data_IF_916586946425
#
_entry.id   IF_916586946425
#
_cell.length_a   1.000
_cell.length_b   1.000
_cell.length_c   1.000
_cell.angle_alpha   90.00
_cell.angle_beta   90.00
_cell.angle_gamma   90.00
#
_symmetry.space_group_name_H-M   'P 1'
#
loop_
_entity.id
_entity.type
_entity.pdbx_description
1 polymer ?
#
# COMPACT_ATOMS: atom_id res chain seq x y z
N UNK A 1 32.31 28.52 51.63
CA UNK A 1 32.67 27.26 51.29
C UNK A 1 30.77 27.14 51.27
N UNK A 2 30.21 27.14 50.08
CA UNK A 2 28.93 27.05 49.91
C UNK A 2 28.57 25.81 49.16
N UNK A 3 27.71 24.92 50.11
CA UNK A 3 27.85 23.48 49.61
C UNK A 3 26.22 23.61 48.59
N UNK A 4 26.69 23.87 47.02
CA UNK A 4 26.08 23.68 45.81
C UNK A 4 24.72 21.90 46.60
N UNK A 5 23.61 21.89 46.92
CA UNK A 5 22.74 20.64 47.46
C UNK A 5 22.41 20.70 45.88
N UNK A 6 21.90 19.13 45.70
CA UNK A 6 21.70 18.40 44.56
C UNK A 6 20.41 18.90 43.94
N UNK A 7 20.87 19.58 42.78
CA UNK A 7 19.75 20.17 41.88
C UNK A 7 19.00 18.88 41.59
N UNK A 8 17.82 19.09 42.43
CA UNK A 8 16.42 18.64 42.07
C UNK A 8 15.74 18.58 40.88
N UNK A 9 15.65 17.49 40.18
CA UNK A 9 15.40 17.49 38.84
C UNK A 9 13.53 17.69 38.59
N UNK A 10 12.84 18.40 38.43
CA UNK A 10 11.54 18.68 39.54
C UNK A 10 10.64 18.26 38.26
N UNK A 11 10.80 17.53 37.24
CA UNK A 11 9.71 17.15 36.63
C UNK A 11 9.97 15.84 36.95
N UNK A 12 8.74 15.21 36.73
CA UNK A 12 8.37 13.34 36.35
C UNK A 12 8.76 12.92 35.14
N UNK A 13 9.27 11.87 35.14
CA UNK A 13 9.45 11.36 34.01
C UNK A 13 8.46 10.76 33.03
N UNK A 14 7.85 11.82 31.78
CA UNK A 14 7.26 11.49 30.98
C UNK A 14 7.74 10.43 30.24
N UNK A 15 6.98 9.04 30.69
CA UNK A 15 7.07 7.85 29.90
C UNK A 15 6.64 7.64 28.41
N UNK A 16 7.38 8.34 27.51
CA UNK A 16 6.94 8.57 26.27
C UNK A 16 7.03 7.30 25.70
N UNK A 17 5.63 6.30 25.37
CA UNK A 17 5.68 4.90 24.76
C UNK A 17 5.49 4.84 23.19
N UNK A 18 6.88 4.45 22.66
CA UNK A 18 7.26 4.83 21.01
C UNK A 18 6.26 3.83 20.96
N UNK A 19 5.48 4.20 20.21
CA UNK A 19 4.17 3.39 19.71
C UNK A 19 5.34 3.01 18.03
N UNK A 20 4.70 1.24 18.13
CA UNK A 20 5.22 0.89 17.30
C UNK A 20 4.99 1.47 15.81
N UNK A 21 6.07 1.04 14.78
CA UNK A 21 5.60 1.44 13.55
C UNK A 21 4.89 0.65 12.64
N UNK A 22 3.32 1.40 12.09
CA UNK A 22 2.55 0.85 11.62
C UNK A 22 3.30 0.23 10.28
N UNK A 23 3.18 -1.21 9.61
CA UNK A 23 3.56 -1.85 8.73
C UNK A 23 3.53 -1.31 7.20
N UNK A 24 3.10 0.09 7.39
CA UNK A 24 3.22 0.69 6.14
C UNK A 24 4.44 1.68 6.04
N UNK A 25 4.56 2.40 7.41
CA UNK A 25 5.85 2.99 7.74
C UNK A 25 6.96 2.52 7.70
N UNK A 26 6.79 1.13 7.76
CA UNK A 26 8.16 0.12 7.73
C UNK A 26 8.58 0.10 5.97
N UNK A 27 7.45 0.46 5.01
CA UNK A 27 8.18 0.79 3.78
C UNK A 27 8.39 1.65 3.31
N UNK A 28 8.21 3.01 4.33
CA UNK A 28 8.80 4.38 3.58
C UNK A 28 10.08 4.33 3.12
N UNK A 29 10.59 4.81 2.28
CA UNK A 29 11.68 5.15 1.87
C UNK A 29 13.14 5.49 2.66
N UNK A 30 12.57 6.72 3.91
CA UNK A 30 13.38 7.16 4.86
C UNK A 30 13.53 6.27 6.21
N UNK A 31 12.31 5.48 5.97
CA UNK A 31 12.67 4.47 7.11
C UNK A 31 13.72 3.35 6.78
N UNK A 32 13.52 3.00 5.27
CA UNK A 32 14.68 1.40 4.93
C UNK A 32 15.62 2.25 4.55
N UNK A 33 16.10 3.60 4.44
CA UNK A 33 17.51 4.32 4.12
C UNK A 33 17.81 4.33 5.50
N UNK A 34 17.39 4.79 6.63
CA UNK A 34 17.84 5.20 8.06
C UNK A 34 18.36 3.65 8.15
N UNK A 35 17.89 2.57 8.05
CA UNK A 35 18.27 1.18 8.78
C UNK A 35 19.28 0.74 7.89
N UNK A 36 19.74 0.94 6.70
CA UNK A 36 20.31 0.15 5.59
C UNK A 36 21.80 1.33 6.57
N UNK A 37 21.83 2.74 6.55
CA UNK A 37 22.75 3.24 6.83
C UNK A 37 23.65 2.77 8.17
N UNK A 38 22.39 2.31 9.06
CA UNK A 38 22.67 1.75 10.24
C UNK A 38 23.16 0.46 10.26
N UNK A 39 23.61 -0.05 9.24
CA UNK A 39 24.01 -1.35 8.64
C UNK A 39 22.91 -2.89 9.55
N UNK A 40 21.89 -2.68 9.50
CA UNK A 40 20.78 -3.34 10.37
C UNK A 40 20.17 -4.39 8.80
N UNK A 41 20.08 -5.39 9.17
CA UNK A 41 19.20 -6.73 8.25
C UNK A 41 18.19 -5.92 7.48
N UNK A 42 17.84 -5.85 6.08
CA UNK A 42 16.73 -5.71 5.58
C UNK A 42 15.88 -6.76 4.84
N UNK A 43 15.31 -6.99 5.56
CA UNK A 43 13.85 -8.28 4.88
C UNK A 43 13.32 -7.82 3.24
N UNK A 44 13.67 -8.32 2.75
CA UNK A 44 13.89 -7.86 1.05
C UNK A 44 12.57 -9.23 0.56
N UNK A 45 10.96 -9.03 0.11
CA UNK A 45 10.42 -9.74 -0.49
C UNK A 45 10.29 -9.61 -1.54
N UNK A 46 11.03 -10.63 -2.80
CA UNK A 46 9.96 -10.72 -4.30
C UNK A 46 8.65 -10.54 -4.46
N UNK A 47 8.10 -9.50 -4.96
CA UNK A 47 7.01 -9.48 -5.60
C UNK A 47 6.32 -10.65 -6.57
N UNK A 48 5.14 -11.02 -6.65
CA UNK A 48 4.88 -12.68 -6.76
C UNK A 48 4.72 -12.40 -8.65
N UNK A 49 4.20 -11.60 -9.19
CA UNK A 49 4.62 -11.43 -11.01
C UNK A 49 5.55 -10.53 -11.04
N UNK A 50 6.80 -10.40 -10.01
CA UNK A 50 7.71 -9.37 -10.97
C UNK A 50 8.47 -10.18 -12.04
N UNK A 51 8.75 -9.31 -12.86
CA UNK A 51 9.60 -9.73 -14.19
C UNK A 51 8.49 -10.32 -15.84
N UNK A 52 7.63 -10.13 -15.40
CA UNK A 52 6.30 -10.59 -16.59
C UNK A 52 5.49 -9.60 -17.26
N UNK A 53 5.73 -9.44 -17.79
CA UNK A 53 4.57 -8.46 -18.91
C UNK A 53 3.22 -9.23 -19.06
N UNK A 54 2.84 -9.80 -17.85
CA UNK A 54 1.05 -10.04 -17.68
C UNK A 54 0.19 -8.98 -18.15
N UNK A 55 -0.61 -8.94 -19.24
CA UNK A 55 -1.48 -7.92 -19.67
C UNK A 55 -2.42 -8.55 -18.94
N UNK A 56 -2.79 -6.98 -18.28
CA UNK A 56 -3.95 -6.52 -17.76
C UNK A 56 -5.22 -7.70 -17.66
N UNK A 57 -5.32 -7.66 -19.05
CA UNK A 57 -6.47 -8.95 -19.42
C UNK A 57 -6.03 -10.27 -19.35
N UNK A 58 -5.20 -10.97 -18.62
CA UNK A 58 -4.60 -12.10 -18.52
C UNK A 58 -5.13 -12.27 -16.91
N UNK A 59 -5.57 -11.47 -16.20
CA UNK A 59 -5.69 -11.40 -14.81
C UNK A 59 -7.06 -10.96 -14.41
N UNK A 60 -7.96 -12.15 -13.86
CA UNK A 60 -9.09 -11.51 -13.30
C UNK A 60 -8.86 -9.69 -12.60
N UNK A 61 -9.71 -9.55 -12.59
CA UNK A 61 -9.38 -7.56 -12.11
C UNK A 61 -10.23 -8.15 -9.99
N UNK A 62 -11.12 -9.11 -10.26
CA UNK A 62 -11.80 -9.37 -8.82
C UNK A 62 -10.20 -9.93 -7.85
N UNK A 63 -10.93 -10.31 -6.64
CA UNK A 63 -9.87 -11.25 -5.26
C UNK A 63 -10.55 -12.17 -5.75
N UNK A 64 -9.56 -13.43 -6.27
CA UNK A 64 -10.18 -15.02 -6.42
C UNK A 64 -10.32 -15.62 -5.08
N UNK A 65 -9.64 -15.49 -3.98
CA UNK A 65 -9.91 -15.84 -2.92
C UNK A 65 -11.24 -15.59 -2.20
N UNK A 66 -12.07 -13.74 -2.68
CA UNK A 66 -12.97 -13.90 -2.16
C UNK A 66 -14.40 -14.58 -2.79
N UNK A 67 -13.63 -14.81 -4.30
CA UNK A 67 -15.29 -15.24 -5.06
C UNK A 67 -14.73 -17.05 -5.08
N UNK A 68 -13.44 -17.73 -4.47
CA UNK A 68 -13.57 -18.81 -3.54
C UNK A 68 -14.24 -19.11 -2.26
N UNK A 69 -14.45 -18.02 -1.44
CA UNK A 69 -14.83 -18.14 -0.03
C UNK A 69 -16.48 -17.99 -0.47
N UNK A 70 -17.10 -17.30 -0.78
CA UNK A 70 -18.48 -16.63 -0.99
C UNK A 70 -19.17 -17.84 -1.87
N UNK A 71 -19.94 -18.31 -1.53
CA UNK A 71 -20.91 -19.24 -1.87
C UNK A 71 -22.65 -18.68 -2.64
N UNK A 72 -22.52 -17.77 -2.40
CA UNK A 72 -23.35 -16.97 -3.07
C UNK A 72 -23.39 -16.94 -4.30
N UNK A 73 -24.84 -16.29 -4.94
CA UNK A 73 -24.63 -16.11 -6.67
C UNK A 73 -24.06 -14.93 -6.97
N UNK A 74 -22.83 -14.22 -7.66
CA UNK A 74 -22.37 -13.25 -7.49
C UNK A 74 -22.66 -12.60 -9.27
N UNK A 75 -23.49 -11.46 -9.02
CA UNK A 75 -24.27 -10.37 -9.85
C UNK A 75 -23.33 -9.63 -10.15
N UNK A 76 -22.63 -9.10 -11.80
CA UNK A 76 -21.82 -8.02 -12.06
C UNK A 76 -22.52 -6.72 -12.58
N UNK A 77 -21.86 -5.94 -12.37
CA UNK A 77 -22.47 -4.65 -12.87
C UNK A 77 -22.34 -4.82 -14.37
N UNK A 78 -22.92 -4.20 -14.97
CA UNK A 78 -23.11 -4.61 -16.74
C UNK A 78 -23.10 -3.11 -17.18
N UNK A 79 -22.00 -3.13 -18.26
CA UNK A 79 -21.73 -1.95 -18.54
C UNK A 79 -22.48 -0.83 -19.22
N UNK A 80 -22.61 0.56 -18.73
CA UNK A 80 -24.03 1.73 -18.94
C UNK A 80 -24.02 1.86 -20.82
N UNK A 81 -25.11 1.27 -21.48
CA UNK A 81 -25.44 2.18 -22.56
C UNK A 81 -24.93 2.89 -23.13
N UNK A 82 -25.23 4.31 -22.90
CA UNK A 82 -24.45 5.61 -23.34
C UNK A 82 -22.88 5.07 -23.43
N UNK A 83 -22.20 4.41 -22.62
CA UNK A 83 -20.74 4.48 -22.41
C UNK A 83 -20.52 3.66 -23.68
N UNK A 84 -21.39 2.22 -24.12
CA UNK A 84 -21.27 2.15 -25.58
C UNK A 84 -21.13 2.63 -26.64
N UNK A 85 -22.88 4.25 -26.76
CA UNK A 85 -22.75 4.83 -27.89
C UNK A 85 -21.37 5.33 -27.62
N UNK A 86 -21.09 6.49 -26.92
CA UNK A 86 -20.24 7.19 -26.98
C UNK A 86 -18.55 6.75 -27.29
N UNK A 87 -18.31 5.40 -27.11
CA UNK A 87 -17.16 4.23 -27.46
C UNK A 87 -17.22 4.49 -29.05
N UNK A 88 -18.94 3.86 -29.74
CA UNK A 88 -18.93 3.64 -31.09
C UNK A 88 -18.68 5.04 -31.87
N UNK A 89 -19.37 6.19 -31.47
CA UNK A 89 -19.32 7.27 -31.80
C UNK A 89 -17.77 7.73 -31.78
N UNK A 90 -16.83 7.67 -30.89
CA UNK A 90 -15.61 8.22 -30.97
C UNK A 90 -14.80 7.03 -31.98
N UNK A 91 -15.31 5.61 -32.33
CA UNK A 91 -14.33 4.85 -33.20
C UNK A 91 -14.40 5.20 -34.40
N UNK A 92 -16.12 5.57 -34.86
CA UNK A 92 -16.62 6.18 -36.23
C UNK A 92 -15.70 7.41 -36.69
N UNK A 93 -15.26 8.42 -36.35
CA UNK A 93 -15.13 9.99 -35.46
C UNK A 93 -13.47 9.60 -35.95
N UNK A 94 -12.80 8.40 -35.50
CA UNK A 94 -11.68 7.98 -35.84
C UNK A 94 -11.27 7.04 -36.99
N UNK A 95 -12.11 6.89 -38.00
CA UNK A 95 -12.63 5.65 -39.13
C UNK A 95 -11.79 4.68 -38.32
N UNK A 96 -11.72 4.30 -37.49
CA UNK A 96 -11.22 2.95 -36.67
C UNK A 96 -12.73 2.23 -36.68
N UNK A 97 -13.13 1.65 -37.70
CA UNK A 97 -13.96 0.11 -38.16
C UNK A 97 -13.91 -0.95 -37.47
#
# INVERSE_FOLDING_TARGET
>A
MARIGPIMQNWEPIVILKKALNATAKKDEKAVNAVQHMGVEIETLKKSNIGSNKEASSSTTLNTRKLKDKTESLFHDKVLTELKKNIIQARIDKKLN
#
